data_IF_916196392427
#
_entry.id   IF_916196392427
#
_cell.length_a   1.000
_cell.length_b   1.000
_cell.length_c   1.000
_cell.angle_alpha   90.00
_cell.angle_beta   90.00
_cell.angle_gamma   90.00
#
_symmetry.space_group_name_H-M   'P 1'
#
loop_
_entity.id
_entity.type
_entity.pdbx_description
1 polymer ?
#
# COMPACT_ATOMS: atom_id res chain seq x y z
N UNK A 1 18.83 2.13 -4.16
CA UNK A 1 17.15 1.93 -4.86
C UNK A 1 16.89 0.27 -4.35
N UNK A 2 17.79 -0.57 -3.90
CA UNK A 2 17.34 -2.51 -3.40
C UNK A 2 16.56 -1.72 -2.27
N UNK A 3 16.97 -1.22 -1.26
CA UNK A 3 16.53 -0.89 0.63
C UNK A 3 14.74 -0.20 0.13
N UNK A 4 14.70 0.34 -1.19
CA UNK A 4 13.30 0.89 -1.02
C UNK A 4 12.42 0.11 -1.36
N UNK A 5 12.65 -0.97 -2.09
CA UNK A 5 12.11 -1.98 -2.59
C UNK A 5 11.69 -2.90 -1.93
N UNK A 6 12.49 -2.85 -0.98
CA UNK A 6 11.71 -3.66 0.52
C UNK A 6 11.01 -3.39 0.93
N UNK A 7 10.93 -2.13 1.23
CA UNK A 7 9.77 -1.44 2.07
C UNK A 7 8.40 -1.33 1.51
N UNK A 8 8.93 -1.00 -0.33
CA UNK A 8 7.39 -1.58 -0.58
C UNK A 8 6.85 -2.47 -0.73
N UNK A 9 7.50 -3.69 -1.27
CA UNK A 9 7.27 -5.66 -0.66
C UNK A 9 5.96 -5.41 -0.15
N UNK A 10 5.75 -5.01 1.44
CA UNK A 10 4.99 -5.29 2.19
C UNK A 10 3.66 -4.72 1.82
N UNK A 11 3.93 -3.09 1.07
CA UNK A 11 2.57 -2.33 1.00
C UNK A 11 2.15 -3.04 -0.51
N UNK A 12 2.80 -3.97 -1.65
CA UNK A 12 2.02 -4.11 -2.84
C UNK A 12 1.46 -5.72 -2.13
N UNK A 13 2.09 -6.43 -1.31
CA UNK A 13 1.66 -7.71 -0.75
C UNK A 13 0.11 -7.57 -0.32
N UNK A 14 0.00 -6.58 0.42
CA UNK A 14 -1.28 -5.99 0.86
C UNK A 14 -2.50 -5.61 0.27
N UNK A 15 -1.84 -4.98 -1.30
CA UNK A 15 -2.59 -4.00 -2.42
C UNK A 15 -2.98 -5.69 -2.69
N UNK A 16 -2.33 -6.54 -3.03
CA UNK A 16 -2.66 -8.13 -4.12
C UNK A 16 -3.63 -8.71 -3.04
N UNK A 17 -3.06 -8.74 -2.20
CA UNK A 17 -4.30 -9.77 -1.16
C UNK A 17 -5.77 -9.39 -1.07
N UNK A 18 -5.75 -7.30 -0.70
CA UNK A 18 -6.72 -7.03 -0.94
C UNK A 18 -7.78 -6.82 -2.20
N UNK A 19 -6.51 -7.47 -3.42
CA UNK A 19 -7.57 -7.77 -4.52
C UNK A 19 -7.97 -8.47 -4.95
N UNK A 20 -7.80 -9.89 -3.81
CA UNK A 20 -7.61 -11.33 -4.30
C UNK A 20 -8.79 -11.08 -3.26
N UNK A 21 -9.06 -10.67 -2.47
CA UNK A 21 -10.57 -10.51 -1.30
C UNK A 21 -11.73 -9.72 -1.77
N UNK A 22 -11.74 -8.69 -2.57
CA UNK A 22 -12.38 -7.87 -3.13
C UNK A 22 -12.93 -8.62 -4.45
N UNK A 23 -12.28 -9.58 -4.87
CA UNK A 23 -12.55 -10.00 -5.95
C UNK A 23 -13.87 -11.67 -5.92
N UNK A 24 -13.34 -12.40 -4.69
CA UNK A 24 -13.50 -13.86 -4.58
C UNK A 24 -13.75 -13.55 -3.54
N UNK A 25 -14.25 -12.98 -2.61
CA UNK A 25 -15.05 -12.80 -0.91
C UNK A 25 -16.39 -11.98 -1.19
N UNK A 26 -15.91 -10.28 -1.56
CA UNK A 26 -17.13 -9.40 -1.40
C UNK A 26 -18.19 -9.80 -2.57
N UNK A 27 -19.69 -9.67 -2.46
CA UNK A 27 -20.66 -9.40 -3.23
C UNK A 27 -20.39 -8.31 -4.07
N UNK A 28 -20.59 -8.21 -4.96
CA UNK A 28 -20.65 -7.02 -6.21
C UNK A 28 -21.50 -5.97 -5.91
N UNK A 29 -22.52 -6.36 -4.92
CA UNK A 29 -23.51 -5.27 -4.65
C UNK A 29 -22.41 -3.91 -3.55
N UNK A 30 -21.62 -4.66 -3.00
CA UNK A 30 -20.86 -3.84 -1.83
C UNK A 30 -19.62 -3.12 -2.75
N UNK A 31 -18.98 -4.01 -3.58
CA UNK A 31 -17.97 -3.25 -4.47
C UNK A 31 -18.05 -2.51 -5.41
N UNK A 32 -19.75 -2.03 -5.68
CA UNK A 32 -19.83 -0.87 -6.58
C UNK A 32 -20.16 0.32 -5.83
N UNK A 33 -20.32 0.13 -4.61
CA UNK A 33 -20.72 1.22 -4.23
C UNK A 33 -19.65 1.85 -3.48
N UNK A 34 -20.30 3.61 -4.12
CA UNK A 34 -19.27 4.96 -4.10
C UNK A 34 -18.10 4.88 -2.92
N UNK A 35 -18.72 4.55 -1.61
CA UNK A 35 -18.13 4.76 -0.30
C UNK A 35 -17.24 3.31 -0.41
N UNK A 36 -17.20 2.61 -1.07
CA UNK A 36 -16.60 1.56 -0.81
C UNK A 36 -15.01 1.55 -2.09
N UNK A 37 -15.59 2.21 -2.73
CA UNK A 37 -14.22 2.49 -4.04
C UNK A 37 -13.60 3.61 -2.79
N UNK A 38 -14.13 4.41 -2.69
CA UNK A 38 -13.56 5.67 -1.98
C UNK A 38 -12.08 4.74 -0.87
N UNK A 39 -12.91 4.20 -0.30
CA UNK A 39 -12.05 3.21 0.65
C UNK A 39 -11.25 2.65 0.24
N UNK A 40 -11.31 1.80 -0.79
CA UNK A 40 -10.14 1.29 -1.60
C UNK A 40 -9.39 1.71 -2.01
N UNK A 41 -8.94 2.98 -2.76
CA UNK A 41 -8.64 3.98 -2.92
C UNK A 41 -7.20 4.35 -2.43
N UNK A 42 -8.34 4.86 -1.08
CA UNK A 42 -7.33 5.45 0.35
C UNK A 42 -6.79 4.24 0.74
N UNK A 43 -7.44 2.78 0.66
CA UNK A 43 -6.34 1.68 1.34
C UNK A 43 -5.01 1.54 0.27
N UNK A 44 -5.30 1.73 -1.21
CA UNK A 44 -3.88 1.40 -1.73
C UNK A 44 -3.22 2.36 -1.77
N UNK A 45 -3.72 4.41 -1.72
CA UNK A 45 -2.30 5.23 -1.45
C UNK A 45 -1.91 5.10 -0.06
N UNK A 46 -2.39 4.68 1.27
CA UNK A 46 -2.07 4.30 2.00
C UNK A 46 -0.38 3.43 2.37
N UNK A 47 -0.98 2.14 1.73
CA UNK A 47 -0.05 1.26 1.24
C UNK A 47 1.27 1.39 0.64
N UNK A 48 0.92 2.63 0.04
CA UNK A 48 2.12 2.89 -0.31
C UNK A 48 3.21 4.63 0.23
N UNK A 49 2.01 5.05 1.24
CA UNK A 49 2.68 5.96 1.68
C UNK A 49 3.61 5.74 2.96
N UNK A 50 2.65 4.91 3.85
CA UNK A 50 3.13 4.42 4.89
C UNK A 50 5.16 3.91 4.66
N UNK A 51 5.35 2.83 3.41
CA UNK A 51 6.60 2.56 3.90
C UNK A 51 7.49 3.62 3.10
N UNK A 52 6.78 4.71 2.15
CA UNK A 52 8.02 5.24 1.91
C UNK A 52 7.97 6.28 3.14
N UNK A 53 7.06 6.73 3.95
CA UNK A 53 7.30 7.56 4.99
C UNK A 53 8.52 6.70 6.23
N UNK A 54 8.20 5.18 6.10
CA UNK A 54 9.28 5.04 7.43
C UNK A 54 10.27 4.78 6.23
N UNK A 55 10.66 4.63 5.38
CA UNK A 55 12.26 4.76 4.39
C UNK A 55 12.63 6.01 4.77
N UNK A 56 11.90 6.72 4.71
CA UNK A 56 12.20 8.32 4.49
C UNK A 56 13.02 8.41 6.05
N UNK A 57 12.25 8.28 7.55
CA UNK A 57 12.61 8.32 8.60
C UNK A 57 13.38 7.52 9.17
N UNK A 58 13.97 5.83 8.26
CA UNK A 58 14.85 5.29 8.31
C UNK A 58 16.16 5.66 7.87
N UNK A 59 15.80 6.25 6.39
CA UNK A 59 17.14 6.57 6.12
C UNK A 59 16.96 8.05 5.43
N UNK A 60 17.11 8.85 6.52
CA UNK A 60 17.16 10.66 6.10
C UNK A 60 18.04 10.97 4.68
N UNK A 61 17.07 11.72 3.88
CA UNK A 61 18.64 12.00 2.91
C UNK A 61 19.64 13.08 3.67
N UNK A 62 21.08 12.93 3.11
CA UNK A 62 22.13 13.65 3.98
C UNK A 62 22.91 13.03 4.56
N UNK A 63 22.81 12.02 5.46
CA UNK A 63 23.32 11.02 5.94
C UNK A 63 23.66 9.93 5.69
N UNK A 64 25.30 9.84 4.86
CA UNK A 64 25.70 8.41 4.23
C UNK A 64 26.09 7.86 5.22
N UNK A 65 25.33 6.67 5.74
CA UNK A 65 25.90 5.72 6.06
C UNK A 65 27.01 4.90 5.18
N UNK A 66 28.22 5.44 5.39
CA UNK A 66 29.04 4.87 4.53
C UNK A 66 30.19 4.06 5.71
#
# INVERSE_FOLDING_TARGET
>A
MNKLMSYLLPGVFLIVAFALVKTFLLPPSVTVQEWFVYLTAAVTVLCVMVPCIIYYLRTPPGIDHK
#
